data_IF_554477067028
#
_entry.id   IF_554477067028
#
_cell.length_a   1.000
_cell.length_b   1.000
_cell.length_c   1.000
_cell.angle_alpha   90.00
_cell.angle_beta   90.00
_cell.angle_gamma   90.00
#
_symmetry.space_group_name_H-M   'P 1'
#
loop_
_entity.id
_entity.type
_entity.pdbx_description
1 polymer ?
#
# COMPACT_ATOMS: atom_id res chain seq x y z
N UNK A 1 -5.71 -11.52 33.89
CA UNK A 1 -5.79 -10.58 33.27
C UNK A 1 -5.34 -10.11 32.38
N UNK A 2 -5.66 -9.92 30.96
CA UNK A 2 -4.59 -10.18 29.89
C UNK A 2 -4.25 -8.73 29.88
N UNK A 3 -2.74 -8.85 29.65
CA UNK A 3 -1.88 -8.08 29.79
C UNK A 3 -1.61 -6.61 28.08
N UNK A 4 -1.20 -5.73 28.91
CA UNK A 4 -1.61 -4.48 27.63
C UNK A 4 -0.88 -4.65 26.52
N UNK A 5 0.09 -5.38 26.03
CA UNK A 5 0.77 -5.97 24.81
C UNK A 5 -0.33 -6.32 23.90
N UNK A 6 -1.70 -6.98 24.18
CA UNK A 6 -2.82 -7.46 23.44
C UNK A 6 -3.21 -6.56 22.85
N UNK A 7 -3.76 -5.81 23.72
CA UNK A 7 -4.47 -4.62 23.32
C UNK A 7 -3.79 -3.42 21.98
N UNK A 8 -2.51 -3.10 22.71
CA UNK A 8 -1.82 -2.38 21.66
C UNK A 8 -1.62 -3.26 20.22
N UNK A 9 -1.71 -4.40 20.09
CA UNK A 9 -1.27 -4.98 18.93
C UNK A 9 -2.69 -5.05 17.94
N UNK A 10 -3.90 -5.13 18.90
CA UNK A 10 -5.16 -5.53 18.55
C UNK A 10 -5.63 -4.40 17.94
N UNK A 11 -5.27 -2.95 18.60
CA UNK A 11 -5.65 -1.78 18.03
C UNK A 11 -5.16 -1.45 16.66
N UNK A 12 -3.46 -1.57 16.87
CA UNK A 12 -2.84 -1.56 15.81
C UNK A 12 -3.56 -2.59 14.41
N UNK A 13 -3.57 -3.64 14.13
CA UNK A 13 -4.51 -4.26 13.72
C UNK A 13 -6.06 -3.30 12.85
N UNK A 14 -6.83 -3.32 13.98
CA UNK A 14 -7.78 -2.70 13.67
C UNK A 14 -7.81 -1.24 12.87
N UNK A 15 -6.72 -0.53 13.37
CA UNK A 15 -6.55 0.87 12.58
C UNK A 15 -6.27 0.48 11.12
N UNK A 16 -5.27 -0.60 11.08
CA UNK A 16 -4.65 -0.87 9.64
C UNK A 16 -5.51 -1.44 9.11
N UNK A 17 -6.35 -1.84 9.34
CA UNK A 17 -7.70 -2.97 8.69
C UNK A 17 -8.27 -1.61 7.89
N UNK A 18 -9.18 -0.89 8.90
CA UNK A 18 -9.96 0.44 8.27
C UNK A 18 -9.14 1.35 7.50
N UNK A 19 -7.68 1.25 7.27
CA UNK A 19 -6.94 1.84 6.43
C UNK A 19 -6.98 1.94 5.36
N UNK A 20 -6.77 0.42 4.98
CA UNK A 20 -7.08 -0.75 4.07
C UNK A 20 -8.17 -0.44 3.51
N UNK A 21 -9.62 -0.18 4.26
CA UNK A 21 -10.78 -0.59 3.35
C UNK A 21 -10.84 0.81 3.01
N UNK A 22 -10.34 2.23 3.57
CA UNK A 22 -10.57 3.19 2.64
C UNK A 22 -9.68 3.42 2.08
N UNK A 23 -8.62 2.64 1.43
CA UNK A 23 -7.81 2.49 0.57
C UNK A 23 -8.69 1.92 -0.71
N UNK A 24 -9.27 0.62 -0.47
CA UNK A 24 -10.14 0.22 -1.60
C UNK A 24 -11.41 0.82 -1.64
N UNK A 25 -12.29 1.94 -0.91
CA UNK A 25 -13.37 2.65 -1.48
C UNK A 25 -12.61 3.98 -2.44
N UNK A 26 -11.38 4.11 -2.12
CA UNK A 26 -10.57 5.31 -2.81
C UNK A 26 -10.24 4.77 -4.06
N UNK A 27 -10.13 3.42 -4.46
CA UNK A 27 -9.64 3.02 -5.39
C UNK A 27 -8.08 3.12 -5.88
N UNK A 28 -7.57 3.47 -4.74
CA UNK A 28 -5.85 3.59 -4.78
C UNK A 28 -5.26 2.36 -5.58
N UNK A 29 -5.82 1.27 -5.53
CA UNK A 29 -5.32 -0.22 -5.63
C UNK A 29 -4.18 -0.62 -4.94
N UNK A 30 -3.98 -0.32 -3.58
CA UNK A 30 -2.63 -0.59 -2.65
C UNK A 30 -3.35 -2.34 -2.34
N UNK A 31 -2.04 -2.70 -2.69
CA UNK A 31 -1.67 -4.03 -1.74
C UNK A 31 -1.62 -3.97 -0.44
N UNK A 32 -2.05 -4.75 0.57
CA UNK A 32 -1.88 -4.43 2.11
C UNK A 32 -0.15 -4.51 2.48
N UNK A 33 0.75 -5.09 1.67
CA UNK A 33 1.69 -5.13 2.01
C UNK A 33 1.99 -3.71 2.03
N UNK A 34 1.98 -3.22 0.39
CA UNK A 34 2.35 -1.93 0.13
C UNK A 34 1.85 -0.41 0.99
N UNK A 35 0.62 -0.87 1.17
CA UNK A 35 -0.06 0.47 2.17
C UNK A 35 0.61 0.15 3.31
N UNK A 36 0.97 -0.92 4.04
CA UNK A 36 2.04 -1.27 5.40
C UNK A 36 3.88 -0.32 5.14
N UNK A 37 4.07 -0.59 3.79
CA UNK A 37 5.58 0.26 3.65
C UNK A 37 5.09 1.80 3.46
N UNK A 38 4.08 2.61 2.82
CA UNK A 38 3.10 3.83 2.96
C UNK A 38 3.47 4.15 4.35
N UNK A 39 2.56 3.02 5.16
CA UNK A 39 2.56 3.59 6.66
C UNK A 39 3.66 3.75 7.67
N UNK A 40 4.74 3.23 7.41
CA UNK A 40 5.90 3.30 7.70
C UNK A 40 6.79 4.23 7.40
N UNK A 41 6.50 4.15 5.82
CA UNK A 41 7.47 5.90 5.14
C UNK A 41 6.88 6.90 5.84
N UNK A 42 5.65 7.07 6.17
CA UNK A 42 5.07 8.29 6.39
C UNK A 42 5.10 8.43 8.07
N UNK A 43 5.29 7.24 9.02
CA UNK A 43 5.83 7.91 9.98
C UNK A 43 7.37 7.98 10.53
N UNK A 44 8.22 7.57 8.94
CA UNK A 44 9.64 8.28 9.50
C UNK A 44 9.34 9.57 8.85
N UNK A 45 8.39 10.03 8.39
CA UNK A 45 8.30 11.59 8.21
C UNK A 45 8.62 12.53 6.82
N UNK A 46 8.05 11.01 5.58
CA UNK A 46 8.08 11.26 4.29
C UNK A 46 6.80 11.70 3.95
N UNK A 47 6.96 13.12 3.11
CA UNK A 47 6.29 13.52 2.74
C UNK A 47 4.79 12.36 1.34
N UNK A 48 3.59 12.77 2.49
CA UNK A 48 2.51 11.76 1.95
C UNK A 48 2.36 12.20 0.07
N UNK A 49 2.33 13.47 -0.12
CA UNK A 49 1.82 13.70 -1.74
C UNK A 49 3.55 12.96 -2.45
N UNK A 50 4.38 13.22 -2.27
CA UNK A 50 5.30 13.04 -2.58
C UNK A 50 5.42 11.05 -3.11
N UNK A 51 4.94 10.86 -1.51
CA UNK A 51 5.12 9.51 -1.94
C UNK A 51 3.84 8.82 -2.66
N UNK A 52 3.00 9.78 -2.73
CA UNK A 52 1.24 9.15 -3.47
C UNK A 52 1.76 9.25 -5.05
N UNK A 53 2.65 10.13 -5.51
CA UNK A 53 3.38 10.39 -7.58
C UNK A 53 4.15 9.41 -7.36
N UNK A 54 5.53 9.50 -6.55
CA UNK A 54 5.86 8.29 -6.60
C UNK A 54 5.07 6.24 -6.89
N UNK A 55 4.41 6.11 -5.93
CA UNK A 55 3.85 4.40 -5.78
C UNK A 55 2.64 4.70 -7.09
N UNK A 56 2.48 5.95 -7.68
CA UNK A 56 1.61 5.98 -8.97
C UNK A 56 2.32 5.83 -10.41
N UNK A 57 3.30 6.34 -9.94
CA UNK A 57 4.41 6.73 -11.55
C UNK A 57 5.00 4.80 -11.73
N UNK A 58 5.88 4.26 -10.26
CA UNK A 58 5.70 2.82 -10.33
C UNK A 58 4.71 1.89 -10.75
N UNK A 59 3.40 2.14 -10.10
CA UNK A 59 2.61 1.13 -10.49
C UNK A 59 2.56 1.02 -12.37
N UNK A 60 2.35 2.51 -12.68
CA UNK A 60 2.39 2.71 -14.38
C UNK A 60 3.27 1.88 -14.92
N UNK A 61 4.57 2.59 -14.50
CA UNK A 61 5.71 1.50 -14.81
C UNK A 61 5.54 -0.09 -15.09
N UNK A 62 5.10 -0.22 -14.26
CA UNK A 62 4.48 -2.23 -13.78
C UNK A 62 4.09 -2.65 -14.59
N UNK A 63 2.93 -1.68 -14.93
CA UNK A 63 1.77 -2.23 -15.98
C UNK A 63 1.89 -1.97 -17.51
N UNK A 64 2.93 -0.85 -17.72
CA UNK A 64 3.76 -0.97 -19.17
C UNK A 64 4.33 -2.16 -19.37
N UNK A 65 5.33 -2.01 -18.60
CA UNK A 65 6.16 -3.53 -18.68
C UNK A 65 5.60 -4.70 -18.60
N UNK A 66 4.56 -5.01 -17.89
CA UNK A 66 3.60 -6.36 -18.35
C UNK A 66 3.08 -5.89 -19.50
N UNK A 67 2.19 -5.08 -19.91
CA UNK A 67 1.98 -5.34 -21.60
C UNK A 67 2.55 -5.26 -22.44
N UNK A 68 4.00 -4.60 -22.33
CA UNK A 68 4.79 -5.03 -23.43
C UNK A 68 5.19 -6.86 -23.63
N UNK A 69 5.70 -7.49 -22.35
CA UNK A 69 5.83 -8.73 -22.45
C UNK A 69 4.84 -9.92 -23.65
N UNK A 70 3.46 -9.41 -23.22
CA UNK A 70 2.65 -9.99 -23.77
C UNK A 70 2.48 -9.97 -25.08
N UNK A 71 3.44 -9.23 -26.42
CA UNK A 71 3.39 -9.17 -27.68
C UNK A 71 4.61 -9.67 -27.94
N UNK A 72 5.48 -10.14 -27.56
CA UNK A 72 6.45 -11.07 -27.66
C UNK A 72 6.87 -12.46 -27.89
N UNK A 73 5.53 -12.52 -27.46
CA UNK A 73 5.00 -14.64 -27.29
C UNK A 73 4.23 -14.53 -28.32
N UNK A 74 3.67 -13.96 -29.73
CA UNK A 74 3.23 -14.41 -30.65
C UNK A 74 3.96 -13.95 -31.97
N UNK A 75 5.15 -14.74 -31.81
CA UNK A 75 6.18 -14.62 -33.13
C UNK A 75 6.91 -16.19 -32.88
#
# INVERSE_FOLDING_TARGET
MPEPVHHQINTARKTFQALYKISKLLNTNLDPTTLSYCVRLCENGVNPQALATIVKEMQREAKALNNTSTYTSKK
#
